data_IF_853963189676
#
_entry.id   IF_853963189676
#
_cell.length_a   1.000
_cell.length_b   1.000
_cell.length_c   1.000
_cell.angle_alpha   90.00
_cell.angle_beta   90.00
_cell.angle_gamma   90.00
#
_symmetry.space_group_name_H-M   'P 1'
#
loop_
_entity.id
_entity.type
_entity.pdbx_description
1 polymer ?
#
# COMPACT_ATOMS: atom_id res chain seq x y z
N UNK A 1 -9.36 -35.66 9.24
CA UNK A 1 -9.76 -34.65 8.49
C UNK A 1 -8.10 -34.18 7.03
N UNK A 2 -7.84 -34.70 6.15
CA UNK A 2 -6.71 -34.33 5.32
C UNK A 2 -6.83 -33.35 4.70
N UNK A 3 -7.06 -31.98 4.76
CA UNK A 3 -7.19 -30.80 3.66
C UNK A 3 -5.50 -30.74 3.49
N UNK A 4 -5.16 -30.52 2.39
CA UNK A 4 -3.62 -30.29 1.93
C UNK A 4 -3.24 -28.89 2.43
N UNK A 5 -4.58 -28.10 2.06
CA UNK A 5 -4.77 -26.69 2.49
C UNK A 5 -4.86 -26.49 3.97
N UNK A 6 -3.57 -25.30 4.70
CA UNK A 6 -3.54 -25.36 6.23
C UNK A 6 -4.46 -24.31 6.39
N UNK A 7 -5.63 -24.25 7.12
CA UNK A 7 -6.38 -22.94 7.86
C UNK A 7 -6.60 -21.56 7.32
N UNK A 8 -4.83 -21.10 6.90
CA UNK A 8 -5.14 -20.27 6.44
C UNK A 8 -4.64 -19.43 4.86
N UNK A 9 -5.25 -20.99 4.05
CA UNK A 9 -4.97 -20.92 2.61
C UNK A 9 -6.65 -20.79 2.56
N UNK A 10 -7.58 -21.61 3.12
CA UNK A 10 -8.79 -21.46 2.76
C UNK A 10 -9.09 -20.02 3.42
N UNK A 11 -8.56 -19.37 4.50
CA UNK A 11 -9.34 -18.06 4.83
C UNK A 11 -8.79 -17.26 3.69
N UNK A 12 -7.95 -17.34 2.93
CA UNK A 12 -7.04 -16.57 1.69
C UNK A 12 -8.36 -16.53 0.84
N UNK A 13 -9.06 -17.88 0.12
CA UNK A 13 -9.69 -17.84 -0.78
C UNK A 13 -11.41 -16.76 -0.39
N UNK A 14 -11.44 -16.65 0.85
CA UNK A 14 -12.80 -15.65 0.98
C UNK A 14 -12.10 -13.97 1.05
N UNK A 15 -11.28 -13.51 0.83
CA UNK A 15 -10.58 -12.36 0.62
C UNK A 15 -11.30 -11.46 -0.26
N UNK A 16 -10.95 -12.46 -1.62
CA UNK A 16 -11.40 -11.45 -2.87
C UNK A 16 -12.56 -11.36 -2.72
N UNK A 17 -13.78 -11.72 -2.56
CA UNK A 17 -14.92 -11.35 -2.00
C UNK A 17 -14.99 -9.87 -1.66
N UNK A 18 -14.18 -10.03 -0.22
CA UNK A 18 -13.91 -8.96 0.54
C UNK A 18 -13.70 -7.56 -0.19
N UNK A 19 -12.33 -7.77 -1.04
CA UNK A 19 -11.95 -6.52 -1.81
C UNK A 19 -12.76 -6.53 -2.92
N UNK A 20 -13.74 -6.69 -3.59
CA UNK A 20 -14.29 -6.22 -4.12
C UNK A 20 -15.62 -5.84 -3.89
N UNK A 21 -15.85 -5.84 -2.74
CA UNK A 21 -17.55 -4.98 -2.18
C UNK A 21 -16.52 -3.92 -1.30
N UNK A 22 -15.78 -4.30 -0.11
CA UNK A 22 -15.59 -3.17 0.34
C UNK A 22 -14.11 -2.45 0.33
N UNK A 23 -13.74 -2.78 -0.91
CA UNK A 23 -12.14 -2.54 -1.45
C UNK A 23 -11.17 -3.34 -0.75
N UNK A 24 -10.03 -2.82 -0.67
CA UNK A 24 -8.96 -3.67 -0.28
C UNK A 24 -9.23 -2.86 1.25
N UNK A 25 -8.10 -3.93 2.10
CA UNK A 25 -8.42 -3.73 3.20
C UNK A 25 -6.68 -2.46 3.71
N UNK A 26 -7.32 -2.03 4.87
CA UNK A 26 -6.47 -0.82 5.09
C UNK A 26 -5.12 -1.46 5.53
N UNK A 27 -3.66 -1.19 5.40
CA UNK A 27 -2.72 -1.27 5.26
C UNK A 27 -2.21 -2.43 3.80
N UNK A 28 -2.82 -2.49 3.12
CA UNK A 28 -2.72 -3.19 1.44
C UNK A 28 -2.83 -2.29 0.98
N UNK A 29 -3.38 -1.10 0.59
CA UNK A 29 -2.88 -0.07 -0.30
C UNK A 29 -2.00 0.94 0.11
N UNK A 30 -2.11 1.30 0.97
CA UNK A 30 -0.89 2.11 1.89
C UNK A 30 0.28 1.04 1.64
N UNK A 31 0.52 0.08 1.90
CA UNK A 31 1.73 -0.51 1.65
C UNK A 31 2.76 0.09 1.04
N UNK A 32 2.44 -0.05 -0.57
CA UNK A 32 3.47 0.33 -1.73
C UNK A 32 3.93 2.63 -1.29
N UNK A 33 2.93 2.99 -0.82
CA UNK A 33 2.89 4.03 -0.37
C UNK A 33 4.23 4.52 1.29
N UNK A 34 3.51 3.43 1.96
CA UNK A 34 5.03 3.78 2.86
C UNK A 34 5.99 2.89 2.81
N UNK A 35 6.41 2.06 2.07
CA UNK A 35 7.23 1.30 1.21
C UNK A 35 8.37 3.07 0.87
N UNK A 36 7.84 3.69 0.09
CA UNK A 36 8.09 4.68 -0.67
C UNK A 36 8.13 5.90 0.16
N UNK A 37 7.66 6.20 1.49
CA UNK A 37 7.92 7.01 2.33
C UNK A 37 9.34 7.23 2.96
N UNK A 38 9.43 5.25 3.50
CA UNK A 38 10.68 5.11 3.96
C UNK A 38 11.68 5.13 2.79
N UNK A 39 12.09 5.02 1.55
CA UNK A 39 12.94 5.68 0.54
C UNK A 39 12.98 6.83 0.67
N UNK A 40 12.00 7.49 0.63
CA UNK A 40 11.78 9.40 0.82
C UNK A 40 12.91 10.01 1.93
N UNK A 41 12.54 8.96 3.01
CA UNK A 41 13.46 9.77 4.54
C UNK A 41 14.71 9.50 4.34
N UNK A 42 15.10 8.81 3.35
CA UNK A 42 16.80 8.88 2.89
C UNK A 42 17.34 9.28 1.96
N UNK A 43 16.13 10.04 1.27
CA UNK A 43 16.42 10.51 0.05
C UNK A 43 17.23 11.99 0.53
N UNK A 44 18.35 12.26 -0.34
CA UNK A 44 18.78 14.00 0.11
C UNK A 44 17.84 14.67 -0.45
N UNK A 45 17.47 15.69 0.19
CA UNK A 45 16.01 16.65 -0.49
C UNK A 45 17.55 17.98 -0.65
N UNK A 46 18.29 18.03 -0.52
CA UNK A 46 19.11 19.01 -0.97
C UNK A 46 18.72 20.85 -0.31
N UNK A 47 17.75 20.55 0.91
CA UNK A 47 17.78 21.55 1.63
C UNK A 47 16.46 22.19 1.26
N UNK A 48 15.34 21.58 0.37
CA UNK A 48 13.31 21.10 0.08
C UNK A 48 13.60 20.20 1.05
N UNK A 49 13.27 21.10 2.50
CA UNK A 49 12.85 20.66 3.78
C UNK A 49 11.11 21.67 3.98
N UNK A 50 10.30 20.78 4.73
CA UNK A 50 9.23 21.13 5.11
C UNK A 50 8.06 20.90 4.59
N UNK A 51 8.18 19.49 3.99
CA UNK A 51 7.00 18.58 3.51
C UNK A 51 7.04 18.81 1.71
N UNK A 52 7.80 19.74 1.19
CA UNK A 52 7.65 20.31 -0.54
C UNK A 52 7.63 19.11 -1.56
N UNK A 53 9.00 18.22 -1.24
CA UNK A 53 9.48 16.52 -1.93
C UNK A 53 8.37 15.99 -1.16
N UNK A 54 7.87 15.62 -0.38
CA UNK A 54 7.05 14.39 0.46
C UNK A 54 5.23 14.72 -0.18
N UNK A 55 4.90 16.37 -0.03
CA UNK A 55 3.60 16.55 -0.66
C UNK A 55 3.82 16.37 -2.17
N UNK A 56 4.73 16.80 -3.43
CA UNK A 56 4.85 16.33 -4.49
C UNK A 56 5.02 15.13 -4.74
N UNK A 57 5.10 14.07 -4.35
CA UNK A 57 5.48 12.41 -4.25
C UNK A 57 4.14 12.07 -3.95
N UNK A 58 3.78 12.56 -2.81
CA UNK A 58 2.42 12.19 -2.46
C UNK A 58 1.26 12.03 -3.56
N UNK A 59 0.83 13.59 -4.31
CA UNK A 59 0.03 14.06 -5.63
C UNK A 59 0.56 13.45 -6.61
N UNK A 60 1.86 12.96 -6.93
CA UNK A 60 2.16 12.68 -7.87
C UNK A 60 1.65 10.53 -7.92
N UNK A 61 2.29 9.92 -6.41
CA UNK A 61 1.26 8.74 -6.29
C UNK A 61 -0.02 8.61 -6.29
N UNK A 62 -0.81 9.58 -5.88
CA UNK A 62 -2.46 9.43 -6.08
C UNK A 62 -3.13 9.57 -7.56
N UNK A 63 -2.29 10.55 -8.21
CA UNK A 63 -2.82 10.72 -9.76
C UNK A 63 -2.52 9.63 -10.21
N UNK A 64 -1.19 8.77 -10.40
CA UNK A 64 -1.21 7.14 -10.81
C UNK A 64 -1.64 6.19 -10.22
N UNK A 65 -2.40 6.11 -9.06
CA UNK A 65 -2.89 5.12 -8.40
C UNK A 65 -4.44 4.85 -8.98
N UNK A 66 -5.19 6.62 -8.64
CA UNK A 66 -6.90 6.63 -8.57
C UNK A 66 -7.16 6.81 -10.26
N UNK A 67 -6.05 7.64 -11.25
CA UNK A 67 -6.69 7.88 -12.50
C UNK A 67 -5.94 6.49 -13.36
#
# INVERSE_FOLDING_TARGET
MHCHLVPYFHLATHLQPQFLRHGPGPGWWTFGYERNNGFLGRFNTNGHSGGEIEGTMMRGWWKATLI
#
